data_IF_865793619360
#
_entry.id   IF_865793619360
#
_cell.length_a   1.000
_cell.length_b   1.000
_cell.length_c   1.000
_cell.angle_alpha   90.00
_cell.angle_beta   90.00
_cell.angle_gamma   90.00
#
_symmetry.space_group_name_H-M   'P 1'
#
loop_
_entity.id
_entity.type
_entity.pdbx_description
1 polymer ?
#
# COMPACT_ATOMS: atom_id res chain seq x y z
N UNK A 1 32.30 -6.44 -2.52
CA UNK A 1 32.22 -5.90 -0.99
C UNK A 1 31.04 -6.42 -0.29
N UNK A 2 30.48 -7.23 0.80
CA UNK A 2 29.24 -7.00 1.01
C UNK A 2 29.19 -5.77 1.72
N UNK A 3 28.11 -5.02 1.72
CA UNK A 3 28.31 -4.04 1.93
C UNK A 3 27.14 -4.25 3.24
N UNK A 4 28.11 -3.95 4.71
CA UNK A 4 27.44 -4.25 5.68
C UNK A 4 26.47 -3.06 5.67
N UNK A 5 25.48 -3.49 5.67
CA UNK A 5 24.35 -2.26 6.22
C UNK A 5 24.64 -2.02 7.99
N UNK A 6 24.62 -0.82 8.44
CA UNK A 6 25.35 -0.60 9.54
C UNK A 6 23.92 -0.37 10.46
N UNK A 7 24.05 -1.34 11.24
CA UNK A 7 22.88 -1.25 12.66
C UNK A 7 22.72 0.02 12.68
N UNK A 8 22.12 0.78 12.21
CA UNK A 8 21.35 1.97 12.87
C UNK A 8 19.74 2.50 12.63
N UNK A 9 19.11 3.54 12.97
CA UNK A 9 17.66 3.83 13.19
C UNK A 9 17.33 4.24 11.73
N UNK A 10 15.91 4.48 11.73
CA UNK A 10 15.44 4.65 10.51
C UNK A 10 15.61 6.21 10.44
N UNK A 11 15.53 6.90 11.21
CA UNK A 11 15.68 8.52 11.32
C UNK A 11 17.42 8.66 10.76
N UNK A 12 18.24 7.84 11.37
CA UNK A 12 19.79 7.78 10.88
C UNK A 12 19.95 7.47 9.43
N UNK A 13 19.06 6.54 9.02
CA UNK A 13 19.29 6.09 7.83
C UNK A 13 19.14 6.51 6.63
N UNK A 14 17.54 7.37 7.03
CA UNK A 14 17.45 8.58 6.19
C UNK A 14 18.20 9.85 5.89
N UNK A 15 18.38 10.30 7.19
CA UNK A 15 19.52 11.42 6.97
C UNK A 15 20.20 11.50 5.74
N UNK A 16 21.21 10.15 6.32
CA UNK A 16 22.39 9.54 5.49
C UNK A 16 21.82 9.47 3.74
N UNK A 17 20.71 8.97 3.53
CA UNK A 17 20.24 8.94 2.37
C UNK A 17 19.93 10.15 1.82
N UNK A 18 19.51 11.35 2.70
CA UNK A 18 18.98 12.30 2.35
C UNK A 18 20.33 13.42 1.45
N UNK A 19 21.03 13.18 2.58
CA UNK A 19 22.66 14.07 2.50
C UNK A 19 23.22 13.27 0.89
N UNK A 20 23.23 12.12 0.47
CA UNK A 20 23.43 11.69 -0.13
C UNK A 20 22.84 11.82 -1.99
N UNK A 21 21.96 12.31 -1.88
CA UNK A 21 20.83 12.64 -2.97
C UNK A 21 20.62 14.05 -3.00
N UNK A 22 20.27 14.27 -4.56
CA UNK A 22 20.30 15.34 -5.17
C UNK A 22 18.58 16.43 -4.85
N UNK A 23 18.06 16.35 -3.66
CA UNK A 23 17.08 17.06 -3.57
C UNK A 23 16.41 18.53 -3.59
N UNK A 24 15.44 19.05 -4.51
CA UNK A 24 15.18 19.94 -4.81
C UNK A 24 14.44 20.75 -3.32
N UNK A 25 14.19 22.08 -3.55
CA UNK A 25 13.30 22.72 -2.77
C UNK A 25 11.83 22.04 -2.34
N UNK A 26 11.35 21.30 -3.08
CA UNK A 26 9.54 21.37 -3.52
C UNK A 26 9.83 20.42 -2.80
N UNK A 27 10.80 19.55 -2.72
CA UNK A 27 10.43 17.95 -2.26
C UNK A 27 10.78 18.16 -0.17
N UNK A 28 10.62 19.12 -0.16
CA UNK A 28 10.53 19.67 1.38
C UNK A 28 9.41 18.95 2.50
N UNK A 29 8.79 19.36 1.83
CA UNK A 29 7.41 18.56 2.24
C UNK A 29 7.29 16.87 2.66
N UNK A 30 7.99 16.49 1.55
CA UNK A 30 8.01 15.02 1.61
C UNK A 30 8.99 14.22 2.16
N UNK A 31 10.09 14.90 2.61
CA UNK A 31 11.16 14.89 3.44
C UNK A 31 10.80 15.70 4.99
N UNK A 32 10.02 16.38 5.06
CA UNK A 32 9.61 16.66 6.54
C UNK A 32 8.42 15.48 7.21
N UNK A 33 7.96 15.15 5.74
CA UNK A 33 6.29 14.21 6.56
C UNK A 33 7.25 12.73 6.66
N UNK A 34 8.50 12.45 5.92
CA UNK A 34 9.56 11.32 6.03
C UNK A 34 10.33 10.97 7.54
N UNK A 35 10.81 12.16 7.52
CA UNK A 35 11.31 12.16 8.75
C UNK A 35 10.35 11.96 10.47
N UNK A 36 9.14 12.85 10.32
CA UNK A 36 8.14 12.16 11.14
C UNK A 36 8.00 10.84 11.34
N UNK A 37 7.99 10.25 10.12
CA UNK A 37 7.49 8.71 9.91
C UNK A 37 8.70 7.90 10.29
N UNK A 38 9.77 8.57 10.04
CA UNK A 38 10.91 7.56 10.49
C UNK A 38 11.22 8.07 11.98
N UNK A 39 11.02 8.52 13.09
CA UNK A 39 10.76 9.06 14.34
C UNK A 39 10.16 8.00 14.42
N UNK A 40 8.46 7.63 14.35
CA UNK A 40 7.34 7.27 14.88
C UNK A 40 8.05 5.65 14.51
N UNK A 41 8.74 5.50 13.26
CA UNK A 41 8.83 3.75 13.40
C UNK A 41 9.82 3.70 14.35
N UNK A 42 11.06 4.53 14.42
CA UNK A 42 11.93 3.93 15.30
C UNK A 42 11.54 3.86 17.01
N UNK A 43 10.29 4.63 17.42
CA UNK A 43 9.74 4.54 18.44
C UNK A 43 9.02 3.62 18.88
N UNK A 44 7.89 2.71 17.77
CA UNK A 44 8.05 1.52 18.07
C UNK A 44 8.38 0.04 17.63
N UNK A 45 9.39 0.25 17.06
CA UNK A 45 10.78 -0.65 17.03
C UNK A 45 10.35 -1.64 18.22
N UNK A 46 10.80 -0.98 19.25
CA UNK A 46 11.26 -1.17 20.81
C UNK A 46 9.79 -2.06 21.28
N UNK A 47 9.05 -1.69 20.90
CA UNK A 47 7.33 -2.60 20.63
C UNK A 47 7.52 -3.40 19.74
N UNK A 48 8.38 -3.86 18.87
CA UNK A 48 7.60 -4.94 17.63
C UNK A 48 6.39 -4.20 16.99
N UNK A 49 6.57 -3.09 16.44
CA UNK A 49 5.27 -2.08 15.49
C UNK A 49 4.18 -2.33 16.10
N UNK A 50 3.82 -1.91 17.60
CA UNK A 50 2.51 -2.01 18.33
C UNK A 50 2.62 -0.28 18.70
N UNK A 51 1.69 0.08 17.96
CA UNK A 51 1.36 1.11 18.62
C UNK A 51 0.45 1.33 19.59
N UNK A 52 0.30 2.84 20.46
CA UNK A 52 0.02 3.29 22.12
C UNK A 52 -1.21 2.66 21.99
N UNK A 53 -2.23 1.86 21.17
CA UNK A 53 -3.95 1.26 21.10
C UNK A 53 -3.66 -0.02 21.28
N UNK A 54 -2.63 -1.19 21.23
CA UNK A 54 -1.56 -2.09 21.40
C UNK A 54 -2.07 -2.77 19.95
N UNK A 55 -1.93 -1.83 18.84
CA UNK A 55 -2.75 -2.40 17.40
C UNK A 55 -1.31 -2.52 16.29
N UNK A 56 -0.96 -3.19 16.27
CA UNK A 56 0.31 -3.52 14.86
C UNK A 56 0.01 -1.99 14.00
N UNK A 57 0.81 -1.04 13.47
CA UNK A 57 1.19 -0.08 13.00
C UNK A 57 1.25 -0.60 11.53
N UNK A 58 -0.07 -0.39 10.60
CA UNK A 58 0.49 -1.00 9.09
C UNK A 58 -0.08 0.00 8.32
N UNK A 59 0.37 1.13 9.11
CA UNK A 59 0.30 2.13 8.55
C UNK A 59 1.28 3.73 8.42
N UNK A 60 2.41 3.19 9.13
CA UNK A 60 3.76 4.28 9.17
C UNK A 60 4.76 3.91 7.79
N UNK A 61 4.90 2.39 8.06
CA UNK A 61 5.78 1.41 7.59
C UNK A 61 5.37 1.61 5.74
N UNK A 62 4.34 1.34 5.48
CA UNK A 62 4.17 1.47 3.43
C UNK A 62 4.14 3.11 3.76
N UNK A 63 3.76 4.05 4.10
CA UNK A 63 3.08 5.18 4.18
C UNK A 63 5.18 6.06 3.87
N UNK A 64 5.96 5.29 4.69
CA UNK A 64 7.36 5.75 5.05
C UNK A 64 7.82 5.27 3.95
N UNK A 65 7.90 4.21 2.79
CA UNK A 65 8.27 3.38 2.36
C UNK A 65 7.63 4.35 0.57
N UNK A 66 6.45 4.62 0.61
CA UNK A 66 6.39 5.40 -0.29
C UNK A 66 6.64 6.81 -0.30
N UNK A 67 7.23 7.28 0.83
CA UNK A 67 7.70 8.53 0.93
C UNK A 67 9.26 8.74 0.16
N UNK A 68 9.59 7.50 0.60
CA UNK A 68 11.43 7.12 -0.03
C UNK A 68 11.13 6.53 -1.31
N UNK A 69 10.29 6.02 -2.00
CA UNK A 69 10.33 6.08 -3.54
C UNK A 69 9.72 7.25 -4.11
N UNK A 70 8.65 7.75 -3.40
CA UNK A 70 8.80 9.23 -4.50
C UNK A 70 9.87 10.38 -3.96
N UNK A 71 11.11 10.07 -3.13
CA UNK A 71 11.98 10.84 -3.35
C UNK A 71 13.17 10.21 -4.01
N UNK A 72 13.04 8.97 -4.60
CA UNK A 72 14.22 8.09 -5.31
C UNK A 72 15.29 7.55 -4.69
N UNK A 73 14.66 6.92 -3.77
CA UNK A 73 15.87 6.73 -2.46
C UNK A 73 15.76 5.20 -2.46
N UNK A 74 14.57 4.59 -3.40
CA UNK A 74 14.23 2.70 -3.43
C UNK A 74 14.97 2.75 -4.55
N UNK A 75 16.04 0.80 -4.40
CA UNK A 75 16.76 1.31 -5.26
C UNK A 75 16.15 0.53 -6.78
N UNK A 76 14.58 0.12 -6.99
CA UNK A 76 13.91 -0.50 -8.45
C UNK A 76 12.32 0.86 -7.89
N UNK A 77 12.27 1.46 -9.72
CA UNK A 77 11.12 1.60 -9.64
C UNK A 77 9.50 0.29 -9.04
N UNK A 78 9.04 0.62 -8.64
CA UNK A 78 7.72 -0.65 -8.04
C UNK A 78 8.12 -1.33 -9.33
N UNK A 79 8.02 -2.93 -9.18
CA UNK A 79 7.58 -3.73 -9.58
C UNK A 79 6.43 -3.70 -10.05
N UNK A 80 5.96 -3.54 -11.41
CA UNK A 80 4.39 -3.36 -11.98
C UNK A 80 3.62 -4.62 -10.74
N UNK A 81 2.74 -3.95 -9.71
CA UNK A 81 2.07 -4.95 -9.48
C UNK A 81 0.77 -4.75 -10.49
N UNK A 82 0.92 -5.61 -11.08
CA UNK A 82 -0.23 -5.72 -12.23
C UNK A 82 -1.44 -5.33 -11.04
N UNK A 83 -2.15 -3.98 -12.22
CA UNK A 83 -3.69 -3.95 -11.66
C UNK A 83 -4.20 -5.09 -11.04
N UNK A 84 -5.03 -4.73 -10.08
CA UNK A 84 -5.70 -5.80 -9.29
C UNK A 84 -6.23 -6.54 -10.64
N UNK A 85 -5.82 -7.77 -11.12
CA UNK A 85 -6.28 -8.13 -11.99
C UNK A 85 -8.18 -8.12 -12.24
N UNK A 86 -8.02 -7.32 -13.64
CA UNK A 86 -9.33 -7.18 -13.74
C UNK A 86 -10.81 -8.24 -13.70
N UNK A 87 -11.60 -7.88 -12.84
CA UNK A 87 -12.30 -8.98 -12.77
C UNK A 87 -12.73 -9.95 -13.65
N UNK A 88 -12.12 -10.95 -14.27
CA UNK A 88 -12.89 -11.74 -15.60
C UNK A 88 -14.23 -11.40 -15.93
N UNK A 89 -14.03 -10.60 -17.22
CA UNK A 89 -15.01 -10.63 -17.89
C UNK A 89 -15.72 -11.44 -18.32
N UNK A 90 -16.81 -12.18 -17.35
CA UNK A 90 -17.18 -13.07 -17.70
C UNK A 90 -18.39 -12.80 -19.16
N UNK A 91 -17.24 -14.00 -20.10
CA UNK A 91 -17.82 -14.10 -21.85
C UNK A 91 -19.03 -14.02 -21.68
N UNK A 92 -19.41 -13.31 -22.36
CA UNK A 92 -20.69 -12.85 -22.88
C UNK A 92 -20.75 -14.70 -23.85
N UNK A 93 -21.64 -15.29 -23.60
CA UNK A 93 -22.26 -16.27 -24.16
C UNK A 93 -23.78 -15.81 -24.64
N UNK A 94 -24.04 -15.20 -25.29
CA UNK A 94 -25.72 -15.24 -25.86
C UNK A 94 -26.52 -15.99 -25.22
N UNK A 95 -27.75 -15.29 -25.08
CA UNK A 95 -28.95 -16.43 -25.09
C UNK A 95 -29.02 -17.57 -25.63
N UNK A 96 -29.85 -18.43 -25.19
CA UNK A 96 -31.42 -18.44 -25.66
C UNK A 96 -32.15 -18.55 -24.41
N UNK A 97 -32.96 -17.66 -25.06
CA UNK A 97 -34.56 -17.53 -24.08
C UNK A 97 -35.29 -19.06 -23.78
N UNK A 98 -36.09 -19.56 -22.95
CA UNK A 98 -36.97 -20.01 -23.16
C UNK A 98 -36.96 -21.08 -21.62
N UNK A 99 -37.18 -20.33 -20.10
CA UNK A 99 -37.91 -21.64 -19.06
C UNK A 99 -37.99 -20.77 -17.81
N UNK A 100 -37.58 -19.11 -17.94
CA UNK A 100 -38.27 -18.59 -16.32
C UNK A 100 -39.85 -18.16 -16.72
N UNK A 101 -40.53 -18.21 -18.05
CA UNK A 101 -41.44 -17.32 -17.73
C UNK A 101 -42.77 -18.12 -16.84
N UNK A 102 -42.74 -20.08 -16.78
CA UNK A 102 -43.69 -20.52 -15.76
C UNK A 102 -43.62 -20.33 -14.47
N UNK A 103 -42.30 -19.88 -14.01
CA UNK A 103 -42.45 -20.28 -12.39
C UNK A 103 -42.57 -18.67 -12.11
N UNK A 104 -43.11 -17.85 -12.75
CA UNK A 104 -43.53 -16.46 -12.11
C UNK A 104 -45.20 -16.15 -12.04
N UNK A 105 -45.81 -17.20 -12.95
CA UNK A 105 -47.49 -17.54 -13.79
C UNK A 105 -47.71 -17.78 -11.61
N UNK A 106 -46.79 -19.20 -11.56
CA UNK A 106 -47.26 -19.87 -10.00
C UNK A 106 -47.22 -19.50 -8.70
N UNK A 107 -46.30 -18.51 -8.67
CA UNK A 107 -46.13 -17.77 -7.91
C UNK A 107 -46.78 -16.88 -7.90
N UNK A 108 -47.41 -15.65 -8.56
CA UNK A 108 -48.54 -14.96 -8.47
C UNK A 108 -49.75 -15.14 -7.92
N UNK A 109 -49.88 -16.57 -8.48
CA UNK A 109 -51.44 -17.29 -7.93
C UNK A 109 -51.55 -17.40 -6.59
N UNK A 110 -50.13 -18.09 -5.98
CA UNK A 110 -50.11 -18.44 -4.72
C UNK A 110 -50.54 -17.20 -3.69
N UNK A 111 -50.15 -15.98 -4.10
CA UNK A 111 -50.51 -15.05 -2.78
C UNK A 111 -51.25 -13.94 -3.31
N UNK A 112 -52.64 -13.88 -4.31
CA UNK A 112 -53.68 -13.50 -4.90
C UNK A 112 -55.07 -14.29 -4.18
#
# INVERSE_FOLDING_TARGET
MSSKFPKSSVAEALERSLKNTDLKAVNSAVVAAARVLAARIDSICETGFIDEHGKLDNVSLPTFLKYCQSLGLTVDVPAKVGRPAKPKAEAKQETPKSDKVVQMADFMKRFG
#
